data_IF_898909053755
#
_entry.id   IF_898909053755
#
_cell.length_a   1.000
_cell.length_b   1.000
_cell.length_c   1.000
_cell.angle_alpha   90.00
_cell.angle_beta   90.00
_cell.angle_gamma   90.00
#
_symmetry.space_group_name_H-M   'P 1'
#
loop_
_entity.id
_entity.type
_entity.pdbx_description
1 polymer ?
#
# COMPACT_ATOMS: atom_id res chain seq x y z
N UNK A 1 23.55 -7.93 -10.26
CA UNK A 1 22.80 -8.88 -11.76
C UNK A 1 21.41 -8.36 -11.52
N UNK A 2 20.54 -8.33 -12.07
CA UNK A 2 19.65 -7.87 -12.36
C UNK A 2 18.43 -9.01 -12.27
N UNK A 3 18.89 -9.51 -12.88
CA UNK A 3 17.87 -10.66 -13.38
C UNK A 3 18.17 -11.91 -12.00
N UNK A 4 19.42 -12.13 -11.07
CA UNK A 4 19.42 -12.46 -10.11
C UNK A 4 18.46 -11.75 -8.83
N UNK A 5 18.44 -10.66 -8.53
CA UNK A 5 17.80 -10.05 -7.74
C UNK A 5 16.06 -10.07 -8.09
N UNK A 6 16.01 -10.01 -9.27
CA UNK A 6 14.28 -10.94 -9.47
C UNK A 6 13.96 -12.30 -9.40
N UNK A 7 15.08 -13.16 -9.59
CA UNK A 7 14.85 -14.54 -9.54
C UNK A 7 14.42 -15.02 -7.93
N UNK A 8 15.63 -14.21 -7.04
CA UNK A 8 15.17 -14.14 -5.54
C UNK A 8 14.03 -13.52 -5.32
N UNK A 9 13.85 -12.66 -5.88
CA UNK A 9 11.70 -11.72 -5.20
C UNK A 9 11.09 -12.93 -5.81
N UNK A 10 11.06 -13.06 -6.65
CA UNK A 10 9.78 -14.12 -7.25
C UNK A 10 9.80 -15.51 -6.35
N UNK A 11 11.41 -15.90 -6.22
CA UNK A 11 10.99 -17.41 -4.77
C UNK A 11 10.16 -16.79 -3.74
N UNK A 12 10.82 -15.05 -3.33
CA UNK A 12 10.12 -14.88 -1.88
C UNK A 12 8.71 -14.50 -2.08
N UNK A 13 8.44 -14.19 -3.09
CA UNK A 13 6.74 -14.17 -2.99
C UNK A 13 6.02 -15.65 -3.52
N UNK A 14 6.67 -16.34 -3.64
CA UNK A 14 6.53 -17.95 -3.86
C UNK A 14 6.04 -18.67 -2.83
N UNK A 15 7.68 -18.01 -1.91
CA UNK A 15 7.07 -18.71 -0.53
C UNK A 15 6.38 -18.00 0.30
N UNK A 16 6.22 -16.33 0.32
CA UNK A 16 5.21 -16.39 1.01
C UNK A 16 3.64 -16.48 0.66
N UNK A 17 3.21 -17.13 -0.48
CA UNK A 17 2.21 -17.32 -1.10
C UNK A 17 1.72 -19.03 0.06
N UNK A 18 2.73 -19.99 -0.36
CA UNK A 18 2.52 -21.23 0.03
C UNK A 18 2.63 -20.91 1.66
N UNK A 19 3.29 -19.96 2.51
CA UNK A 19 3.04 -20.14 3.90
C UNK A 19 1.82 -18.74 4.70
N UNK A 20 1.30 -18.36 3.94
CA UNK A 20 0.22 -17.20 4.60
C UNK A 20 -1.14 -17.66 3.39
N UNK A 21 -2.53 -16.96 4.33
CA UNK A 21 -3.72 -17.00 3.58
C UNK A 21 -3.76 -15.66 2.93
N UNK A 22 -2.57 -14.86 2.26
CA UNK A 22 -2.43 -13.62 1.58
C UNK A 22 -2.92 -14.32 -0.18
N UNK A 23 -3.73 -13.33 -0.48
CA UNK A 23 -4.19 -13.66 -2.00
C UNK A 23 -3.14 -12.64 -2.46
N UNK A 24 -2.14 -12.88 -3.07
CA UNK A 24 -1.25 -12.58 -4.51
C UNK A 24 -1.54 -12.54 -5.29
N UNK A 25 -1.79 -10.96 -6.28
CA UNK A 25 -2.07 -10.49 -7.40
C UNK A 25 -0.59 -10.03 -8.20
N UNK A 26 -0.79 -10.77 -9.33
CA UNK A 26 0.43 -10.12 -10.33
C UNK A 26 -0.32 -10.54 -11.90
N UNK A 27 -0.55 -9.39 -12.24
CA UNK A 27 -0.83 -8.85 -13.78
C UNK A 27 0.41 -8.59 -14.55
N UNK A 28 0.85 -9.29 -15.64
CA UNK A 28 1.34 -8.73 -16.60
C UNK A 28 1.63 -7.70 -17.12
N UNK A 29 2.24 -6.40 -17.22
CA UNK A 29 2.36 -5.22 -17.72
C UNK A 29 1.37 -4.31 -17.46
N UNK A 30 0.67 -4.42 -15.73
CA UNK A 30 0.48 -3.61 -15.25
C UNK A 30 0.92 -3.28 -14.02
N UNK A 31 1.36 -2.13 -13.19
CA UNK A 31 1.40 -1.33 -11.75
C UNK A 31 0.84 -1.74 -10.84
N UNK A 32 0.97 -1.62 -9.61
CA UNK A 32 0.64 -2.17 -8.39
C UNK A 32 -0.45 -1.57 -8.02
N UNK A 33 -0.24 0.01 -8.56
CA UNK A 33 -0.83 1.24 -8.06
C UNK A 33 -1.77 0.94 -9.05
N UNK A 34 -2.12 0.71 -10.57
CA UNK A 34 -3.22 0.28 -10.99
C UNK A 34 -4.55 -0.84 -10.20
N UNK A 35 -4.02 -1.89 -9.89
CA UNK A 35 -4.62 -3.02 -8.97
C UNK A 35 -4.84 -2.54 -7.78
N UNK A 36 -4.39 -1.58 -7.20
CA UNK A 36 -4.74 -1.36 -5.35
C UNK A 36 -5.96 0.35 -5.69
N UNK A 37 -5.66 0.75 -6.71
CA UNK A 37 -6.79 1.97 -7.52
C UNK A 37 -7.81 1.27 -7.69
N UNK A 38 -8.18 0.04 -8.67
CA UNK A 38 -9.22 -0.71 -8.97
C UNK A 38 -9.70 -0.88 -7.45
N UNK A 39 -8.90 -1.88 -6.60
CA UNK A 39 -9.14 -2.66 -5.09
C UNK A 39 -9.82 -1.55 -4.58
N UNK A 40 -9.43 -0.41 -4.22
CA UNK A 40 -10.29 0.49 -3.60
C UNK A 40 -11.42 0.98 -4.10
N UNK A 41 -12.34 0.66 -5.56
CA UNK A 41 -13.24 0.98 -5.55
C UNK A 41 -14.51 -0.20 -6.14
N UNK A 42 -13.55 -1.15 -6.48
CA UNK A 42 -13.86 -2.63 -6.27
C UNK A 42 -14.60 -2.81 -4.52
N UNK A 43 -14.18 -2.52 -3.62
CA UNK A 43 -14.47 -3.33 -2.13
C UNK A 43 -15.19 -1.92 -1.66
N UNK A 44 -15.82 -0.61 -2.48
CA UNK A 44 -15.76 0.63 -1.67
C UNK A 44 -17.28 0.34 -0.69
N UNK A 45 -17.91 -0.97 -0.49
CA UNK A 45 -18.65 -1.30 0.39
C UNK A 45 -17.95 -1.91 1.78
N UNK A 46 -16.37 -1.58 1.79
CA UNK A 46 -15.54 -2.10 3.02
C UNK A 46 -14.73 -1.18 3.15
N UNK A 47 -13.96 -0.83 4.73
CA UNK A 47 -13.66 -0.71 5.07
C UNK A 47 -12.06 -1.04 4.53
N UNK A 48 -11.01 0.29 3.90
CA UNK A 48 -10.24 -0.44 2.98
C UNK A 48 -8.84 0.12 3.39
N UNK A 49 -8.12 -0.69 3.84
CA UNK A 49 -6.36 -0.13 4.37
C UNK A 49 -5.73 -0.48 3.64
N UNK A 50 -5.19 0.83 2.62
CA UNK A 50 -3.74 0.77 2.02
C UNK A 50 -2.76 0.77 3.05
N UNK A 51 -1.59 -0.04 3.02
CA UNK A 51 -0.55 -0.30 3.85
C UNK A 51 0.71 0.12 2.92
N UNK A 52 1.07 1.20 2.29
CA UNK A 52 2.26 1.90 1.83
C UNK A 52 2.86 2.83 2.45
N UNK A 53 4.08 3.19 2.00
CA UNK A 53 4.85 4.32 2.41
C UNK A 53 5.09 5.34 1.00
N UNK A 54 4.22 5.06 -0.15
CA UNK A 54 4.07 5.69 -1.53
C UNK A 54 3.06 6.97 -1.57
N UNK A 55 3.32 8.19 -1.67
CA UNK A 55 2.64 9.18 -1.60
C UNK A 55 1.14 9.30 -2.50
N UNK A 56 1.75 8.68 -3.62
CA UNK A 56 0.74 8.41 -4.41
C UNK A 56 -0.36 8.14 -4.81
N UNK A 57 -0.51 7.05 -3.19
CA UNK A 57 -1.93 6.32 -3.07
C UNK A 57 -2.41 7.74 -2.25
N UNK A 58 -2.06 9.18 -1.47
CA UNK A 58 -2.84 9.71 -0.99
C UNK A 58 -3.66 10.05 -1.93
N UNK A 59 -3.95 10.18 -3.40
CA UNK A 59 -4.55 10.41 -3.86
C UNK A 59 -6.25 9.80 -3.59
N UNK A 60 -5.94 8.68 -3.27
CA UNK A 60 -7.09 7.24 -2.86
C UNK A 60 -8.09 7.90 -1.96
N UNK A 61 -7.12 8.78 -0.74
CA UNK A 61 -7.78 9.32 0.39
C UNK A 61 -8.97 10.24 -0.09
N UNK A 62 -9.10 10.16 -1.49
CA UNK A 62 -10.61 10.79 -1.99
C UNK A 62 -11.87 10.05 -1.54
N UNK A 63 -11.82 8.69 -1.17
CA UNK A 63 -12.85 7.77 -0.96
C UNK A 63 -12.68 7.74 0.81
N UNK A 64 -13.59 8.18 1.30
CA UNK A 64 -13.68 8.40 3.15
C UNK A 64 -13.83 7.27 3.79
N UNK A 65 -14.01 5.85 2.96
CA UNK A 65 -13.64 4.73 3.56
C UNK A 65 -12.25 3.89 3.26
N UNK A 66 -11.56 4.86 2.69
CA UNK A 66 -10.11 4.44 1.76
C UNK A 66 -8.96 5.04 3.31
N UNK A 67 -8.36 4.36 3.65
CA UNK A 67 -7.03 4.82 4.80
C UNK A 67 -6.11 4.08 4.02
N UNK A 68 -5.23 5.02 4.85
CA UNK A 68 -3.45 4.73 3.83
C UNK A 68 -2.61 4.85 5.38
N UNK A 69 -1.99 3.50 5.86
CA UNK A 69 -0.96 3.15 6.73
C UNK A 69 0.18 3.23 6.26
N UNK A 70 0.77 4.40 6.67
CA UNK A 70 2.67 4.14 6.37
C UNK A 70 3.36 3.15 7.48
N UNK A 71 4.21 2.38 6.40
CA UNK A 71 4.84 1.03 7.61
C UNK A 71 5.97 1.77 7.78
N UNK A 72 6.26 2.56 7.90
CA UNK A 72 7.75 3.74 8.32
C UNK A 72 7.28 4.16 9.59
N UNK A 73 5.78 5.11 9.58
CA UNK A 73 5.80 5.85 10.81
C UNK A 73 4.72 4.84 12.08
N UNK A 74 4.34 3.81 11.11
CA UNK A 74 3.11 2.87 11.82
C UNK A 74 2.10 3.66 12.25
N UNK A 75 1.41 4.74 11.62
CA UNK A 75 0.71 5.36 11.82
C UNK A 75 -0.34 5.90 10.22
N UNK A 76 -1.56 5.87 10.52
CA UNK A 76 -2.64 6.51 9.64
C UNK A 76 -2.30 8.20 8.88
N UNK A 77 -1.87 8.13 7.52
CA UNK A 77 -1.74 9.67 7.00
C UNK A 77 -2.65 10.42 7.18
N UNK A 78 -2.88 11.47 7.68
CA UNK A 78 -3.91 12.66 7.45
C UNK A 78 -3.35 12.79 6.15
N UNK A 79 -4.52 13.35 5.07
CA UNK A 79 -4.56 13.55 3.94
C UNK A 79 -5.72 14.92 4.13
N UNK A 80 -5.44 15.96 3.99
CA UNK A 80 -6.61 16.87 3.86
C UNK A 80 -6.81 17.37 2.20
N UNK A 81 -6.36 16.99 1.06
CA UNK A 81 -6.61 17.31 0.13
C UNK A 81 -5.99 16.83 -0.76
N UNK A 82 -6.61 15.95 -1.49
CA UNK A 82 -6.53 14.40 -2.07
C UNK A 82 -6.32 15.31 -3.76
N UNK A 83 -7.17 16.04 -3.86
CA UNK A 83 -7.40 16.59 -5.06
C UNK A 83 -6.08 17.78 -5.44
N UNK A 84 -5.56 18.46 -4.58
CA UNK A 84 -4.41 19.11 -4.64
C UNK A 84 -2.89 18.26 -4.92
N UNK A 85 -3.37 16.99 -4.07
CA UNK A 85 -2.04 16.22 -4.70
C UNK A 85 -2.06 16.05 -6.18
N UNK A 86 -2.81 15.59 -6.23
CA UNK A 86 -3.40 14.81 -7.94
C UNK A 86 -2.99 16.27 -8.90
N UNK A 87 -3.41 17.40 -8.55
CA UNK A 87 -3.08 18.79 -9.87
C UNK A 87 -1.81 19.48 -9.75
N UNK A 88 -1.07 18.66 -8.26
CA UNK A 88 0.44 18.63 -7.93
C UNK A 88 1.29 18.02 -9.17
N UNK A 89 0.78 16.25 -8.83
CA UNK A 89 1.15 15.26 -9.73
C UNK A 89 1.28 15.39 -11.09
N UNK A 90 -0.01 15.82 -11.72
CA UNK A 90 0.19 16.62 -13.13
C UNK A 90 1.06 17.91 -13.32
N UNK A 91 1.05 18.81 -12.78
CA UNK A 91 1.96 19.56 -13.22
C UNK A 91 3.18 19.68 -13.13
N UNK A 92 3.65 19.10 -12.51
CA UNK A 92 5.39 18.17 -12.05
C UNK A 92 5.70 17.44 -11.64
N UNK A 93 6.06 16.04 -12.20
CA UNK A 93 6.64 14.54 -11.50
C UNK A 93 7.87 14.18 -12.13
N UNK A 94 8.72 14.65 -10.74
CA UNK A 94 9.62 14.24 -11.03
C UNK A 94 10.40 12.83 -11.26
N UNK A 95 9.98 11.66 -10.65
CA UNK A 95 9.89 10.53 -10.97
C UNK A 95 9.56 9.83 -11.94
N UNK A 96 8.29 10.49 -12.34
CA UNK A 96 7.50 10.02 -14.17
C UNK A 96 8.03 10.44 -14.80
N UNK A 97 9.50 11.51 -14.83
CA UNK A 97 10.35 12.14 -16.18
C UNK A 97 8.93 12.91 -16.57
N UNK A 98 7.90 13.58 -15.93
CA UNK A 98 7.22 15.01 -16.26
C UNK A 98 7.32 16.09 -15.57
N UNK A 99 8.53 16.22 -16.41
CA UNK A 99 9.15 17.95 -16.03
C UNK A 99 9.20 18.65 -17.04
N UNK A 100 8.28 18.98 -18.43
CA UNK A 100 8.18 19.58 -19.07
C UNK A 100 6.92 20.54 -19.10
N UNK A 101 7.00 22.14 -19.45
CA UNK A 101 6.13 22.72 -19.50
C UNK A 101 5.15 21.83 -20.16
N UNK A 102 3.68 22.22 -19.35
CA UNK A 102 2.43 22.00 -20.01
C UNK A 102 2.17 22.93 -20.77
N UNK A 103 1.73 22.49 -22.20
CA UNK A 103 1.66 23.86 -23.10
C UNK A 103 0.33 23.99 -24.08
N UNK A 104 -0.06 22.47 -23.75
CA UNK A 104 -1.74 22.56 -24.14
C UNK A 104 -2.40 21.79 -23.58
N UNK A 105 -4.07 21.91 -24.40
CA UNK A 105 -4.98 20.47 -22.91
C UNK A 105 -4.32 19.35 -23.08
N UNK A 106 -3.73 18.83 -24.36
CA UNK A 106 -3.73 17.73 -24.58
C UNK A 106 -2.61 17.23 -23.77
N UNK A 107 -1.18 17.62 -23.65
CA UNK A 107 -0.15 17.36 -22.68
C UNK A 107 -0.86 16.90 -21.15
N UNK A 108 -2.05 17.77 -20.96
CA UNK A 108 -2.30 17.82 -19.60
C UNK A 108 -3.21 16.43 -19.30
N UNK A 109 -3.95 16.21 -20.49
CA UNK A 109 -4.86 15.28 -20.42
C UNK A 109 -3.89 13.71 -20.45
N UNK A 110 -2.37 14.03 -21.30
CA UNK A 110 -1.62 12.69 -21.12
C UNK A 110 -1.11 12.60 -20.01
N UNK A 111 -0.82 13.37 -19.22
CA UNK A 111 -0.01 13.42 -17.83
C UNK A 111 -1.13 12.83 -16.80
N UNK A 112 -2.48 13.35 -16.89
CA UNK A 112 -3.43 13.22 -15.92
C UNK A 112 -3.29 11.72 -15.94
N UNK A 113 -3.64 10.98 -17.39
CA UNK A 113 -3.40 9.37 -17.66
C UNK A 113 -2.68 8.71 -16.96
N UNK A 114 -1.35 9.31 -17.27
CA UNK A 114 0.30 8.80 -16.14
C UNK A 114 -0.44 8.54 -14.65
N UNK A 115 -0.56 9.94 -13.96
CA UNK A 115 -0.61 10.14 -12.80
C UNK A 115 -1.84 9.66 -11.57
N UNK A 116 -2.88 9.78 -12.56
CA UNK A 116 -4.37 9.66 -11.54
C UNK A 116 -4.51 8.13 -11.44
N UNK A 117 -4.68 7.81 -10.44
CA UNK A 117 -4.97 6.80 -9.84
C UNK A 117 -6.96 6.58 -9.36
N UNK A 118 -7.41 8.05 -9.11
CA UNK A 118 -8.93 7.97 -9.29
C UNK A 118 -9.82 7.66 -10.06
N UNK A 119 -9.22 7.72 -12.10
CA UNK A 119 -9.84 7.31 -13.26
C UNK A 119 -8.50 6.49 -13.73
N UNK A 120 -9.02 4.87 -13.83
CA UNK A 120 -7.99 4.45 -15.03
C UNK A 120 -8.55 4.27 -16.13
N UNK A 121 -7.87 4.01 -17.25
CA UNK A 121 -8.18 3.08 -18.54
C UNK A 121 -9.31 2.42 -17.97
N UNK A 122 -10.39 1.79 -19.03
CA UNK A 122 -12.01 1.11 -18.81
C UNK A 122 -10.85 -0.52 -19.45
N UNK A 123 -9.56 -0.61 -20.52
CA UNK A 123 -8.92 -2.28 -20.78
C UNK A 123 -8.69 -2.64 -19.57
N UNK A 124 -7.78 -1.39 -18.56
CA UNK A 124 -7.10 -1.93 -16.79
C UNK A 124 -7.71 -1.89 -16.40
N UNK A 125 -8.64 -1.30 -16.34
CA UNK A 125 -9.62 -1.84 -15.04
C UNK A 125 -10.53 -2.97 -15.45
N UNK A 126 -10.87 -3.20 -16.58
CA UNK A 126 -11.77 -4.36 -16.57
C UNK A 126 -10.72 -5.73 -16.35
N UNK A 127 -9.80 -5.65 -16.77
CA UNK A 127 -8.44 -6.39 -16.34
C UNK A 127 -8.26 -7.19 -14.63
N UNK A 128 -8.31 -6.05 -14.12
CA UNK A 128 -8.29 -5.80 -13.05
C UNK A 128 -9.53 -6.48 -12.19
N UNK A 129 -10.81 -6.09 -12.41
CA UNK A 129 -11.64 -6.98 -12.00
C UNK A 129 -12.15 -7.91 -12.18
N UNK A 130 -11.76 -8.80 -13.71
CA UNK A 130 -11.62 -10.18 -13.41
C UNK A 130 -11.14 -10.74 -12.31
N UNK A 131 -10.37 -10.40 -12.27
CA UNK A 131 -9.08 -11.40 -11.02
C UNK A 131 -9.79 -10.77 -10.05
N UNK A 132 -10.04 -9.42 -9.76
CA UNK A 132 -10.74 -9.43 -8.29
C UNK A 132 -12.09 -10.02 -7.86
N UNK A 133 -12.84 -10.34 -8.69
CA UNK A 133 -14.28 -10.94 -9.36
C UNK A 133 -13.73 -12.58 -8.68
N UNK A 134 -12.42 -13.07 -9.83
CA UNK A 134 -12.25 -14.58 -9.21
C UNK A 134 -11.87 -15.15 -7.59
N UNK A 135 -11.40 -14.17 -7.52
CA UNK A 135 -10.45 -14.32 -5.81
C UNK A 135 -11.17 -15.28 -5.14
N UNK A 136 -10.84 -16.26 -4.69
CA UNK A 136 -11.24 -17.44 -3.94
C UNK A 136 -10.57 -16.98 -2.67
N UNK A 137 -10.80 -17.29 -1.45
CA UNK A 137 -10.20 -17.52 0.03
C UNK A 137 -9.05 -18.51 0.30
N UNK A 138 -7.53 -17.96 0.34
CA UNK A 138 -6.85 -18.81 0.57
C UNK A 138 -7.23 -19.89 1.43
N UNK A 139 -7.62 -20.92 1.37
CA UNK A 139 -7.38 -22.10 2.95
C UNK A 139 -6.40 -22.42 3.16
N UNK A 140 -5.56 -23.48 2.00
CA UNK A 140 -4.55 -24.49 2.12
C UNK A 140 -3.48 -23.23 1.80
N UNK A 141 -2.83 -23.12 3.16
CA UNK A 141 -1.23 -22.44 3.43
C UNK A 141 -0.74 -23.30 4.27
N UNK A 142 0.92 -22.91 4.62
CA UNK A 142 1.67 -24.05 5.37
C UNK A 142 2.50 -23.16 6.29
N UNK A 143 1.80 -22.55 7.28
CA UNK A 143 2.72 -21.64 8.18
C UNK A 143 4.19 -21.71 8.60
N UNK A 144 4.77 -23.11 8.36
CA UNK A 144 5.67 -24.13 8.81
C UNK A 144 6.91 -23.71 7.83
N UNK A 145 6.34 -23.23 6.70
CA UNK A 145 7.26 -22.22 5.78
C UNK A 145 7.96 -20.94 6.22
N UNK A 146 7.12 -20.21 7.12
CA UNK A 146 7.83 -19.05 7.43
C UNK A 146 9.32 -19.39 8.53
N UNK A 147 10.58 -18.88 8.21
CA UNK A 147 11.62 -19.57 8.45
C UNK A 147 11.62 -19.53 10.39
N UNK A 148 11.14 -18.57 10.60
CA UNK A 148 11.82 -17.92 12.17
C UNK A 148 9.93 -18.23 12.93
N UNK A 149 10.70 -19.45 13.93
CA UNK A 149 9.36 -19.48 14.58
C UNK A 149 9.02 -18.26 15.97
N UNK A 150 9.37 -17.54 15.64
CA UNK A 150 9.37 -16.26 16.79
C UNK A 150 7.67 -15.52 15.67
N UNK A 151 7.88 -15.43 14.49
CA UNK A 151 7.44 -14.88 13.17
C UNK A 151 6.29 -15.81 12.95
N UNK A 152 6.01 -17.18 13.42
CA UNK A 152 5.28 -18.15 13.07
C UNK A 152 3.82 -17.77 14.36
N UNK A 153 4.64 -18.11 15.68
CA UNK A 153 3.76 -17.67 16.62
C UNK A 153 2.62 -16.10 16.85
N UNK A 154 3.84 -15.32 16.07
CA UNK A 154 3.29 -13.73 16.40
C UNK A 154 2.24 -13.36 14.99
N UNK A 155 2.58 -14.28 13.53
CA UNK A 155 1.04 -14.49 13.26
C UNK A 155 0.14 -15.42 13.50
N UNK A 156 0.02 -16.30 13.85
CA UNK A 156 -1.26 -17.08 14.01
C UNK A 156 -1.67 -16.03 15.58
N UNK A 157 -1.31 -15.70 16.78
CA UNK A 157 -1.91 -14.61 17.52
C UNK A 157 -2.79 -13.72 17.04
N UNK A 158 -1.91 -12.95 16.11
CA UNK A 158 -2.86 -11.97 14.94
C UNK A 158 -4.16 -12.90 14.22
N UNK A 159 -3.37 -13.25 13.55
CA UNK A 159 -4.44 -14.61 12.67
C UNK A 159 -5.57 -14.94 13.74
N UNK A 160 -5.31 -15.99 14.49
CA UNK A 160 -6.53 -16.39 15.04
C UNK A 160 -6.99 -15.80 16.02
N UNK A 161 -6.28 -14.58 16.99
CA UNK A 161 -7.05 -13.82 18.05
C UNK A 161 -7.80 -12.29 17.71
N UNK A 162 -7.25 -12.21 16.79
CA UNK A 162 -7.72 -10.54 16.75
C UNK A 162 -7.26 -9.52 17.01
N UNK A 163 -5.99 -9.77 18.10
CA UNK A 163 -5.82 -8.88 18.60
C UNK A 163 -4.80 -7.38 18.35
N UNK A 164 -5.17 -7.00 17.47
CA UNK A 164 -3.90 -6.21 16.54
C UNK A 164 -4.08 -4.81 17.39
N UNK A 165 -5.05 -4.45 17.30
CA UNK A 165 -4.81 -2.97 17.87
C UNK A 165 -4.80 -2.08 19.30
N UNK A 166 -5.45 -3.11 20.53
CA UNK A 166 -5.39 -2.65 21.11
C UNK A 166 -3.10 -2.49 21.90
N UNK A 167 -3.14 -3.78 21.51
CA UNK A 167 -1.51 -3.85 21.66
C UNK A 167 -0.40 -2.93 21.58
N UNK A 168 -0.86 -2.78 19.90
CA UNK A 168 -0.33 -1.65 19.23
C UNK A 168 -0.27 -0.57 19.29
N UNK A 169 -1.43 0.17 19.78
CA UNK A 169 -1.60 1.37 20.48
C UNK A 169 -0.47 1.47 22.31
N UNK A 170 -1.25 0.30 22.85
CA UNK A 170 0.24 0.48 24.32
C UNK A 170 1.34 0.48 23.57
N UNK A 171 1.85 -0.13 22.81
CA UNK A 171 3.59 -0.36 22.29
C UNK A 171 3.99 1.09 21.87
N UNK A 172 2.82 1.62 21.14
CA UNK A 172 3.09 2.92 20.32
C UNK A 172 3.28 4.11 21.26
N UNK A 173 2.20 3.68 22.58
CA UNK A 173 2.30 5.29 23.88
C UNK A 173 3.51 4.88 24.03
N UNK A 174 3.74 3.65 24.82
CA UNK A 174 5.30 3.65 25.77
C UNK A 174 6.55 4.00 25.17
N UNK A 175 6.41 3.96 23.67
CA UNK A 175 7.58 4.24 22.60
C UNK A 175 7.46 5.92 22.47
N UNK A 176 6.25 6.61 22.47
CA UNK A 176 6.42 7.97 22.06
C UNK A 176 6.69 8.50 23.61
N UNK A 177 6.40 8.01 24.85
CA UNK A 177 7.04 8.19 25.96
C UNK A 177 8.20 8.38 26.55
N UNK A 178 8.47 7.34 26.08
CA UNK A 178 10.25 6.96 25.95
C UNK A 178 11.12 7.69 25.41
N UNK A 179 10.83 8.18 24.36
CA UNK A 179 11.43 9.38 23.24
C UNK A 179 10.79 10.81 24.34
N UNK A 180 9.78 11.36 24.39
CA UNK A 180 9.65 12.42 25.60
C UNK A 180 10.54 12.42 26.10
N UNK A 181 10.89 11.40 27.61
CA UNK A 181 11.72 11.14 28.88
C UNK A 181 13.17 11.50 28.06
N UNK A 182 13.97 11.09 26.90
CA UNK A 182 14.93 11.11 26.33
C UNK A 182 15.09 12.87 26.21
N UNK A 183 14.19 13.53 25.47
CA UNK A 183 14.33 14.83 24.60
C UNK A 183 13.99 15.61 26.32
N UNK A 184 13.37 15.36 27.17
CA UNK A 184 13.17 16.62 28.28
C UNK A 184 14.81 16.07 29.13
N UNK A 185 15.71 15.20 29.37
CA UNK A 185 17.10 14.81 29.56
C UNK A 185 18.12 15.56 28.90
N UNK A 186 18.10 15.47 27.08
CA UNK A 186 18.87 16.22 26.53
C UNK A 186 18.46 18.22 26.58
N UNK A 187 17.16 18.26 26.87
CA UNK A 187 16.96 19.70 27.28
C UNK A 187 17.34 20.28 28.59
N UNK A 188 18.03 19.45 30.01
CA UNK A 188 18.42 20.09 31.16
C UNK A 188 19.85 19.78 31.18
N UNK A 189 20.68 19.81 30.24
CA UNK A 189 21.81 19.82 29.82
C UNK A 189 22.41 20.89 29.17
#
# INVERSE_FOLDING_TARGET
NWDEMFSMFKDLLNKLKEATPFVQIVLDYLEADDIISTACRYYKDKEVIIISSDSDYEQLAKYDYVKILSPKDKTYKKVTNPDLILAKKIQKETTDNLVSEINNEEDYLKREKIVNLLSLPSDIEEKVLRVLFEIEPVTNFDINKIPFKTMRDRFMSIYCEGTAEEETIKKIEKKKAKLKKLKQRQLTI
#
